data_IF_251121047755
#
_entry.id   IF_251121047755
#
_cell.length_a   1.000
_cell.length_b   1.000
_cell.length_c   1.000
_cell.angle_alpha   90.00
_cell.angle_beta   90.00
_cell.angle_gamma   90.00
#
_symmetry.space_group_name_H-M   'P 1'
#
loop_
_entity.id
_entity.type
_entity.pdbx_description
1 polymer ?
#
# COMPACT_ATOMS: atom_id res chain seq x y z
N UNK A 1 -53.65 -24.03 0.44
CA UNK A 1 -53.52 -24.78 -0.41
C UNK A 1 -53.07 -24.26 -1.79
N UNK A 2 -51.98 -23.22 -2.27
CA UNK A 2 -50.82 -23.65 -2.10
C UNK A 2 -49.78 -23.44 -2.89
N UNK A 3 -49.32 -22.25 -3.87
CA UNK A 3 -48.54 -21.94 -4.95
C UNK A 3 -47.48 -21.00 -4.61
N UNK A 4 -46.47 -20.65 -3.94
CA UNK A 4 -45.56 -19.82 -3.96
C UNK A 4 -44.79 -19.77 -4.95
N UNK A 5 -44.64 -18.76 -5.87
CA UNK A 5 -44.03 -18.32 -6.68
C UNK A 5 -42.42 -17.74 -5.83
N UNK A 6 -41.51 -18.91 -6.29
CA UNK A 6 -39.78 -18.58 -5.83
C UNK A 6 -39.69 -17.77 -7.23
N UNK A 7 -39.39 -15.99 -6.98
CA UNK A 7 -39.03 -15.57 -8.04
C UNK A 7 -37.34 -15.79 -7.00
N UNK A 8 -36.69 -16.81 -8.17
CA UNK A 8 -35.18 -16.99 -7.48
C UNK A 8 -34.21 -15.44 -8.41
N UNK A 9 -34.04 -14.48 -7.85
CA UNK A 9 -33.01 -13.20 -8.04
C UNK A 9 -31.91 -14.03 -7.42
N UNK A 10 -31.20 -14.71 -8.51
CA UNK A 10 -30.37 -15.74 -7.61
C UNK A 10 -28.91 -14.86 -8.23
N UNK A 11 -27.99 -13.69 -7.57
CA UNK A 11 -27.33 -13.57 -7.21
C UNK A 11 -25.87 -13.58 -8.93
N UNK A 12 -25.50 -12.60 -8.99
CA UNK A 12 -24.77 -12.04 -10.32
C UNK A 12 -23.33 -12.21 -9.35
N UNK A 13 -22.83 -13.05 -8.96
CA UNK A 13 -21.22 -13.02 -8.32
C UNK A 13 -20.22 -12.46 -8.99
N UNK A 14 -20.74 -11.67 -9.26
CA UNK A 14 -19.30 -10.45 -9.70
C UNK A 14 -17.88 -10.68 -9.00
N UNK A 15 -16.89 -11.45 -9.84
CA UNK A 15 -15.81 -11.73 -10.01
C UNK A 15 -15.03 -10.29 -9.90
N UNK A 16 -15.02 -9.58 -8.80
CA UNK A 16 -14.53 -8.33 -9.02
C UNK A 16 -12.85 -8.78 -8.88
N UNK A 17 -12.04 -8.64 -9.71
CA UNK A 17 -10.39 -9.10 -9.99
C UNK A 17 -10.22 -8.44 -8.97
N UNK A 18 -9.11 -8.33 -8.17
CA UNK A 18 -8.04 -7.58 -7.84
C UNK A 18 -7.46 -6.76 -8.22
N UNK A 19 -8.00 -5.56 -9.20
CA UNK A 19 -7.04 -4.86 -9.90
C UNK A 19 -6.03 -4.19 -9.65
N UNK A 20 -4.94 -4.28 -10.17
CA UNK A 20 -3.53 -3.82 -9.86
C UNK A 20 -3.68 -2.51 -10.09
N UNK A 21 -3.65 -1.87 -8.44
CA UNK A 21 -3.63 -0.31 -8.77
C UNK A 21 -2.17 0.64 -9.14
N UNK A 22 -2.42 1.23 -9.75
CA UNK A 22 -1.84 1.76 -11.15
C UNK A 22 -1.28 3.04 -10.41
N UNK A 23 -0.14 4.11 -9.88
CA UNK A 23 0.29 5.28 -10.11
C UNK A 23 0.64 6.20 -10.77
N UNK A 24 0.50 7.28 -11.42
CA UNK A 24 1.27 8.17 -12.13
C UNK A 24 3.24 7.90 -11.85
N UNK A 25 3.82 7.98 -12.86
CA UNK A 25 4.88 7.83 -12.56
C UNK A 25 5.98 8.74 -12.00
N UNK A 26 5.53 9.96 -12.02
CA UNK A 26 6.14 10.81 -10.80
C UNK A 26 5.86 10.70 -9.55
N UNK A 27 4.76 10.55 -9.31
CA UNK A 27 4.34 9.93 -7.74
C UNK A 27 4.96 8.66 -7.40
N UNK A 28 5.13 7.62 -8.17
CA UNK A 28 6.11 6.39 -7.43
C UNK A 28 7.89 7.26 -8.11
N UNK A 29 8.25 7.90 -8.56
CA UNK A 29 9.43 8.66 -8.29
C UNK A 29 9.78 9.35 -7.10
N UNK A 30 8.80 10.36 -6.53
CA UNK A 30 8.39 11.11 -5.14
C UNK A 30 8.79 10.34 -4.60
N UNK A 31 7.99 9.38 -4.36
CA UNK A 31 7.95 8.14 -2.95
C UNK A 31 9.06 7.53 -3.17
N UNK A 32 9.85 6.81 -3.69
CA UNK A 32 11.35 6.49 -4.10
C UNK A 32 12.33 7.42 -3.84
N UNK A 33 12.09 8.49 -3.62
CA UNK A 33 13.64 10.03 -3.37
C UNK A 33 12.97 9.71 -1.91
N UNK A 34 11.96 10.03 -1.42
CA UNK A 34 11.36 10.22 0.25
C UNK A 34 11.83 9.06 0.63
N UNK A 35 12.07 7.65 0.41
CA UNK A 35 12.31 6.68 0.79
C UNK A 35 13.84 6.47 0.87
N UNK A 36 14.15 6.53 -0.17
CA UNK A 36 15.84 6.57 -0.30
C UNK A 36 16.45 7.67 1.13
N UNK A 37 15.82 8.88 1.14
CA UNK A 37 15.66 9.61 2.17
C UNK A 37 15.95 9.29 3.48
N UNK A 38 14.52 8.59 3.94
CA UNK A 38 14.09 8.70 5.45
C UNK A 38 13.73 7.44 5.86
N UNK A 39 13.80 6.45 4.93
CA UNK A 39 13.38 5.09 5.10
C UNK A 39 14.14 3.83 4.59
N UNK A 40 14.87 4.07 3.63
CA UNK A 40 15.54 2.82 3.45
C UNK A 40 16.96 2.32 4.44
N UNK A 41 17.15 3.36 5.10
CA UNK A 41 17.99 2.98 6.68
C UNK A 41 17.65 1.97 7.14
N UNK A 42 16.31 1.67 7.44
CA UNK A 42 15.69 0.92 8.47
C UNK A 42 15.21 -0.14 7.41
N UNK A 43 14.53 0.05 6.52
CA UNK A 43 13.43 -0.97 5.79
C UNK A 43 14.65 -1.70 4.42
N UNK A 44 15.88 -1.20 4.03
CA UNK A 44 16.85 -1.28 3.45
C UNK A 44 16.94 -0.19 1.94
N UNK A 45 17.85 -0.70 1.44
CA UNK A 45 17.71 0.41 -0.30
C UNK A 45 16.56 -1.14 -1.02
N UNK A 46 15.64 -0.02 -1.76
CA UNK A 46 14.76 -1.21 -2.83
C UNK A 46 13.90 -1.58 -2.33
N UNK A 47 12.94 -1.54 -0.96
CA UNK A 47 12.10 -1.72 -0.36
C UNK A 47 12.70 -3.38 -0.11
N UNK A 48 14.14 -3.59 0.06
CA UNK A 48 14.57 -4.91 0.73
C UNK A 48 15.78 -4.86 1.49
N UNK A 49 15.64 -4.75 2.65
CA UNK A 49 16.19 -5.12 3.94
C UNK A 49 15.57 -5.60 5.16
N UNK A 50 16.06 -6.24 6.27
CA UNK A 50 16.27 -7.43 6.34
C UNK A 50 15.29 -7.69 7.52
N UNK A 51 15.51 -9.14 8.63
CA UNK A 51 14.64 -9.69 9.61
C UNK A 51 14.20 -9.09 10.66
N UNK A 52 14.52 -7.78 11.42
CA UNK A 52 14.35 -6.49 12.18
C UNK A 52 13.09 -5.53 11.91
N UNK A 53 12.96 -5.60 10.47
CA UNK A 53 12.26 -4.47 10.13
C UNK A 53 10.96 -5.59 9.14
N UNK A 54 10.46 -4.35 8.66
CA UNK A 54 9.09 -5.26 7.38
C UNK A 54 9.69 -5.11 5.97
N UNK A 55 9.87 -6.60 5.62
CA UNK A 55 10.02 -6.68 4.28
C UNK A 55 8.62 -5.83 2.79
N UNK A 56 8.67 -4.90 3.12
CA UNK A 56 7.54 -4.06 2.51
C UNK A 56 6.93 -4.26 0.66
N UNK A 57 8.59 -4.83 0.04
CA UNK A 57 7.61 -5.71 -1.05
C UNK A 57 6.65 -6.84 -0.98
N UNK A 58 6.20 -7.30 0.72
CA UNK A 58 5.26 -8.05 0.98
C UNK A 58 4.29 -7.18 1.99
N UNK A 59 4.32 -5.97 1.34
CA UNK A 59 3.20 -5.34 2.27
C UNK A 59 2.07 -5.09 1.20
N UNK A 60 1.04 -6.04 1.91
CA UNK A 60 -0.22 -5.83 1.42
C UNK A 60 -0.72 -4.78 0.77
N UNK A 61 -1.42 -4.82 -0.31
CA UNK A 61 -2.09 -3.97 -1.29
C UNK A 61 -3.32 -3.09 -0.93
N UNK A 62 -4.00 -3.42 -0.46
CA UNK A 62 -5.11 -3.76 -0.05
C UNK A 62 -5.31 -2.69 1.57
N UNK A 63 -4.09 -2.42 1.97
CA UNK A 63 -3.76 -1.96 3.68
C UNK A 63 -3.45 -0.73 3.74
N UNK A 64 -4.29 0.25 2.44
CA UNK A 64 -3.62 1.73 2.82
C UNK A 64 -3.79 2.60 4.13
N UNK A 65 -4.81 2.39 4.91
CA UNK A 65 -4.81 2.91 5.66
C UNK A 65 -3.94 2.67 7.23
N UNK A 66 -3.80 1.23 7.44
CA UNK A 66 -2.44 0.82 7.97
C UNK A 66 -1.42 1.46 7.83
N UNK A 67 -0.88 1.53 6.06
CA UNK A 67 0.22 2.29 6.10
C UNK A 67 0.36 3.57 6.46
N UNK A 68 -0.78 4.23 5.89
CA UNK A 68 -0.83 5.79 6.10
C UNK A 68 -0.51 5.66 7.66
N UNK A 69 -1.21 5.58 8.83
CA UNK A 69 -1.07 5.36 10.39
C UNK A 69 0.25 4.93 10.60
N UNK A 70 0.64 3.87 10.13
CA UNK A 70 2.04 3.47 11.12
C UNK A 70 3.16 3.86 10.11
N UNK A 71 2.69 4.59 9.19
CA UNK A 71 3.83 5.67 8.72
C UNK A 71 3.88 7.24 9.41
N UNK A 72 2.32 7.79 9.79
CA UNK A 72 2.08 9.32 10.17
C UNK A 72 2.51 8.68 11.87
N UNK A 73 2.57 7.81 12.89
CA UNK A 73 2.31 7.66 14.02
C UNK A 73 3.07 6.97 14.47
N UNK A 74 4.03 6.14 13.47
CA UNK A 74 5.19 5.23 13.72
C UNK A 74 4.62 4.03 14.50
N UNK A 75 5.45 2.45 14.95
CA UNK A 75 4.93 1.60 15.28
C UNK A 75 6.12 0.63 15.83
N UNK A 76 6.04 0.24 17.04
CA UNK A 76 7.32 -0.47 17.36
C UNK A 76 8.91 -0.45 17.27
N UNK A 77 9.12 1.15 17.29
CA UNK A 77 10.45 1.34 17.19
C UNK A 77 10.61 2.22 15.66
N UNK A 78 9.52 2.48 14.85
CA UNK A 78 9.63 3.03 13.76
C UNK A 78 8.98 4.19 14.51
N UNK A 79 9.86 5.19 13.81
CA UNK A 79 9.43 6.63 14.56
C UNK A 79 8.05 7.28 13.97
N UNK A 80 7.31 8.15 14.31
CA UNK A 80 6.57 9.12 13.62
C UNK A 80 6.84 10.20 12.79
N UNK A 81 6.36 10.36 11.64
CA UNK A 81 6.12 11.06 10.52
C UNK A 81 5.83 12.27 10.14
N UNK A 82 4.89 12.59 11.19
CA UNK A 82 3.67 13.68 10.94
C UNK A 82 4.39 15.16 10.60
N UNK A 83 5.38 15.27 11.80
CA UNK A 83 6.25 16.74 11.61
C UNK A 83 7.37 16.42 10.63
N UNK A 84 7.44 15.82 9.58
CA UNK A 84 8.34 15.95 8.74
C UNK A 84 8.06 15.72 7.12
N UNK A 85 6.74 14.79 7.01
CA UNK A 85 6.46 14.45 6.07
C UNK A 85 4.82 14.69 5.97
N UNK A 86 4.55 15.56 4.54
CA UNK A 86 3.28 15.97 4.22
C UNK A 86 1.87 14.83 3.63
N UNK A 87 1.15 14.91 4.12
CA UNK A 87 -0.06 13.77 3.38
C UNK A 87 0.30 13.53 2.11
N UNK A 88 0.53 14.16 1.13
CA UNK A 88 0.67 13.77 0.00
C UNK A 88 2.17 13.04 -0.17
N UNK A 89 3.24 13.58 0.82
CA UNK A 89 4.48 12.88 0.24
C UNK A 89 4.61 11.18 0.97
N UNK A 90 3.27 11.22 2.29
CA UNK A 90 3.01 9.59 2.66
C UNK A 90 2.26 9.01 1.64
N UNK A 91 1.30 9.66 0.97
CA UNK A 91 0.89 9.05 -0.26
C UNK A 91 1.54 8.46 -1.62
N UNK A 92 2.54 9.67 -1.87
CA UNK A 92 3.66 8.83 -2.60
C UNK A 92 4.48 7.67 -2.40
N UNK A 93 5.10 7.90 -0.97
CA UNK A 93 5.23 6.86 -0.16
C UNK A 93 4.57 5.28 -0.92
N UNK A 94 3.68 5.73 -0.71
CA UNK A 94 2.15 3.97 -0.61
C UNK A 94 2.17 3.75 -1.90
N UNK A 95 2.82 4.55 -3.02
CA UNK A 95 2.56 4.34 -4.41
C UNK A 95 3.64 3.74 -4.77
N UNK A 96 4.93 4.45 -3.88
CA UNK A 96 6.52 3.95 -4.16
C UNK A 96 6.49 2.16 -3.61
N UNK A 97 5.86 1.80 -2.23
CA UNK A 97 5.43 0.61 -1.85
C UNK A 97 4.74 -0.51 -2.90
N UNK A 98 3.69 0.21 -2.93
CA UNK A 98 2.47 -0.56 -4.11
C UNK A 98 3.00 -0.66 -5.55
N UNK A 99 3.78 0.50 -6.04
CA UNK A 99 4.61 -0.20 -7.79
C UNK A 99 5.62 -0.89 -7.42
N UNK A 100 6.04 -1.15 -6.26
CA UNK A 100 7.22 -1.66 -6.09
C UNK A 100 9.00 -1.43 -6.69
N UNK A 101 9.88 -2.38 -6.82
CA UNK A 101 10.84 -1.72 -7.33
C UNK A 101 11.14 -3.01 -8.55
N UNK A 102 10.49 -1.98 -9.64
CA UNK A 102 11.05 -2.58 -11.08
C UNK A 102 10.03 -3.72 -11.05
N UNK A 103 8.79 -3.95 -10.98
CA UNK A 103 7.54 -3.96 -12.08
C UNK A 103 7.59 -2.74 -13.23
N UNK A 104 8.72 -3.05 -14.23
CA UNK A 104 8.58 -3.00 -15.91
C UNK A 104 6.58 -3.29 -15.96
N UNK A 105 5.85 -2.36 -16.52
CA UNK A 105 4.45 -2.63 -16.93
C UNK A 105 4.64 -3.56 -17.35
#
# INVERSE_FOLDING_TARGET
MGRVSALALGLALACAGVAAQSFPPEQVRKGAQLYEAHCQSCHGPRLANPPWAADLRTFPREDHARFVDTVTYGKRGMPPWDDVLKPDDIEALWAYVVAGEGRKP
#
